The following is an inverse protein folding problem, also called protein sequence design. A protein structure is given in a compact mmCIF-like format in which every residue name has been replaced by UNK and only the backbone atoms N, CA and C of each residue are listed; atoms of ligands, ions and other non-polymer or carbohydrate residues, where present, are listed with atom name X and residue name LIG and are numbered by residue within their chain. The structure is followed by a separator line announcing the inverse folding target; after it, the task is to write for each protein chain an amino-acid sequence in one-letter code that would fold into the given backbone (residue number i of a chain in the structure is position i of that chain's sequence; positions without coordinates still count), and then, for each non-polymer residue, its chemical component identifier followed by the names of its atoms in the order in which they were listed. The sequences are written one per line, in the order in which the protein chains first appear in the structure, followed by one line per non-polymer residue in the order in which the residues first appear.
data_IF_002834921588
#
_entry.id   IF_002834921588
#
_cell.length_a   1.000
_cell.length_b   1.000
_cell.length_c   1.000
_cell.angle_alpha   90.00
_cell.angle_beta   90.00
_cell.angle_gamma   90.00
#
_symmetry.space_group_name_H-M   'P 1'
#
loop_
_entity.id
_entity.type
_entity.pdbx_description
1 polymer ?
#
# COMPACT_ATOMS: atom_id res chain seq x y z
N UNK A 1 -32.02 -22.13 46.39
CA UNK A 1 -31.07 -21.11 45.75
C UNK A 1 -29.43 -21.49 45.58
N UNK A 2 -29.08 -22.03 44.56
CA UNK A 2 -27.67 -22.90 44.61
C UNK A 2 -26.92 -21.68 44.94
N UNK A 3 -26.24 -22.13 46.01
CA UNK A 3 -24.77 -20.95 46.28
C UNK A 3 -23.87 -21.30 45.44
N UNK A 4 -23.25 -20.42 44.61
CA UNK A 4 -21.76 -20.25 44.41
C UNK A 4 -20.81 -20.33 45.17
N UNK A 5 -20.31 -21.29 44.54
CA UNK A 5 -18.89 -21.65 45.37
C UNK A 5 -17.90 -20.85 45.74
N UNK A 6 -17.19 -20.47 46.67
CA UNK A 6 -16.31 -18.87 46.47
C UNK A 6 -14.91 -19.61 45.22
N UNK A 7 -14.84 -20.93 45.14
CA UNK A 7 -14.08 -20.67 44.04
C UNK A 7 -14.51 -20.39 42.60
N UNK A 8 -15.76 -20.91 42.61
CA UNK A 8 -16.54 -20.02 41.31
C UNK A 8 -17.08 -18.75 41.34
N UNK A 9 -17.00 -17.87 42.40
CA UNK A 9 -16.22 -16.60 42.68
C UNK A 9 -15.53 -15.84 42.28
N UNK A 10 -14.22 -16.36 42.63
CA UNK A 10 -12.88 -16.08 42.56
C UNK A 10 -12.73 -16.31 41.06
N UNK A 11 -12.67 -17.05 40.38
CA UNK A 11 -12.93 -17.50 38.87
C UNK A 11 -13.55 -16.36 38.08
N UNK A 12 -15.30 -16.51 38.15
CA UNK A 12 -15.84 -15.38 37.42
C UNK A 12 -14.79 -13.78 37.80
N UNK A 13 -14.67 -13.58 38.98
CA UNK A 13 -13.81 -12.09 38.95
C UNK A 13 -13.06 -12.23 38.72
N UNK A 14 -11.60 -13.22 38.26
CA UNK A 14 -10.56 -13.01 37.65
C UNK A 14 -10.94 -13.32 35.73
N UNK A 15 -11.72 -13.81 35.51
CA UNK A 15 -12.09 -13.57 33.97
C UNK A 15 -12.56 -12.46 33.86
N UNK A 16 -13.90 -11.98 34.49
CA UNK A 16 -14.42 -10.68 34.64
C UNK A 16 -13.33 -9.24 34.41
N UNK A 17 -12.29 -9.56 34.99
CA UNK A 17 -10.71 -8.53 34.95
C UNK A 17 -10.46 -8.87 33.66
N UNK A 18 -10.21 -10.05 33.59
CA UNK A 18 -9.10 -10.18 31.87
C UNK A 18 -9.95 -9.79 30.65
N UNK A 19 -11.26 -10.12 30.95
CA UNK A 19 -12.07 -9.54 29.76
C UNK A 19 -11.92 -7.87 29.97
N UNK A 20 -12.20 -7.30 31.39
CA UNK A 20 -12.49 -6.06 31.50
C UNK A 20 -11.13 -5.12 30.64
N UNK A 21 -9.99 -5.55 31.15
CA UNK A 21 -8.62 -5.26 31.00
C UNK A 21 -8.51 -5.46 29.37
N UNK A 22 -8.88 -6.66 28.80
CA UNK A 22 -8.73 -6.93 26.85
C UNK A 22 -9.40 -5.67 26.50
N UNK A 23 -10.43 -5.35 26.97
CA UNK A 23 -11.47 -4.63 26.51
C UNK A 23 -11.24 -3.03 26.66
N UNK A 24 -10.68 -2.52 27.42
CA UNK A 24 -10.22 -0.94 28.29
C UNK A 24 -8.63 -0.92 27.79
N UNK A 25 -8.04 -1.84 27.75
CA UNK A 25 -6.47 -1.88 27.69
C UNK A 25 -6.07 -2.00 26.35
N UNK A 26 -6.20 -3.32 25.74
CA UNK A 26 -5.36 -4.31 24.56
C UNK A 26 -6.28 -3.40 23.77
N UNK A 27 -7.70 -3.40 23.46
CA UNK A 27 -8.27 -3.38 22.36
C UNK A 27 -8.02 -1.80 21.90
N UNK A 28 -7.87 -0.83 22.75
CA UNK A 28 -7.91 0.71 22.01
C UNK A 28 -6.09 0.52 21.86
N UNK A 29 -5.28 -0.04 22.33
CA UNK A 29 -3.42 0.35 21.80
C UNK A 29 -3.83 -0.80 20.64
N UNK A 30 -4.50 -1.75 20.37
CA UNK A 30 -4.40 -2.35 18.63
C UNK A 30 -5.11 -1.45 17.60
N UNK A 31 -5.78 -0.69 18.57
CA UNK A 31 -6.75 0.10 17.66
C UNK A 31 -5.21 1.03 17.08
N UNK A 32 -5.13 1.53 18.30
CA UNK A 32 -3.95 2.71 18.17
C UNK A 32 -2.40 2.09 17.12
N UNK A 33 -2.49 0.58 17.60
CA UNK A 33 -1.15 0.33 16.48
C UNK A 33 -1.26 0.19 15.10
N UNK A 34 -2.69 -0.15 15.23
CA UNK A 34 -3.62 -0.07 13.29
C UNK A 34 -3.13 1.22 12.56
N UNK A 35 -3.69 1.94 13.20
CA UNK A 35 -3.74 3.61 12.36
C UNK A 35 -2.03 4.25 12.29
N UNK A 36 -0.75 3.58 12.80
CA UNK A 36 0.18 3.52 12.55
C UNK A 36 0.66 3.14 10.97
N UNK A 37 1.50 3.98 10.49
CA UNK A 37 2.21 3.51 9.50
C UNK A 37 2.93 1.79 9.88
N UNK A 38 2.72 1.26 9.02
CA UNK A 38 3.07 -0.29 8.81
C UNK A 38 4.90 -0.29 7.90
N UNK A 39 5.45 -1.14 8.03
CA UNK A 39 6.57 -1.10 7.39
C UNK A 39 6.35 -0.95 5.91
N UNK A 40 7.54 -0.57 5.02
CA UNK A 40 7.42 -0.64 3.71
C UNK A 40 7.50 -2.10 3.18
N UNK A 41 6.17 -2.28 2.19
CA UNK A 41 6.46 -3.48 1.29
C UNK A 41 7.56 -4.05 0.82
N UNK A 42 7.37 -4.88 -0.50
CA UNK A 42 8.75 -5.38 -1.10
C UNK A 42 8.19 -4.35 -2.34
N UNK A 43 9.29 -3.78 -2.71
CA UNK A 43 9.33 -2.87 -3.18
C UNK A 43 9.24 -3.18 -4.96
N UNK A 44 9.14 -2.90 -5.38
CA UNK A 44 8.19 -3.25 -6.76
C UNK A 44 9.55 -2.13 -7.87
N UNK A 45 10.79 -3.38 -8.53
CA UNK A 45 11.62 -2.48 -9.67
C UNK A 45 11.05 -2.93 -10.63
N UNK A 46 11.96 -1.49 -11.24
CA UNK A 46 11.58 -1.65 -12.93
C UNK A 46 12.95 -0.75 -13.39
N UNK A 47 13.27 -1.47 -14.46
CA UNK A 47 14.72 -1.15 -15.19
C UNK A 47 13.99 -0.77 -16.75
N UNK A 48 14.38 0.78 -17.53
CA UNK A 48 14.35 0.53 -18.78
C UNK A 48 15.34 0.38 -19.39
N UNK A 49 15.43 0.22 -20.45
CA UNK A 49 16.94 0.45 -21.73
C UNK A 49 17.13 1.80 -21.48
N UNK A 50 16.57 2.86 -21.44
CA UNK A 50 17.15 4.03 -21.62
C UNK A 50 18.16 4.66 -20.01
N UNK A 51 18.02 3.87 -18.72
CA UNK A 51 19.01 4.11 -18.14
C UNK A 51 17.82 4.43 -16.70
N UNK A 52 16.82 4.56 -17.36
CA UNK A 52 15.66 5.19 -16.33
C UNK A 52 15.28 3.97 -14.76
N UNK A 53 15.58 3.91 -13.86
CA UNK A 53 15.07 3.01 -12.65
C UNK A 53 13.88 3.92 -12.12
N UNK A 54 12.74 2.57 -11.88
CA UNK A 54 11.72 3.17 -11.26
C UNK A 54 11.22 2.16 -9.88
N UNK A 55 10.61 2.57 -8.74
CA UNK A 55 10.33 1.58 -7.43
C UNK A 55 9.58 2.40 -6.89
N UNK A 56 8.72 1.44 -6.99
CA UNK A 56 7.26 1.69 -6.40
C UNK A 56 7.30 0.98 -4.74
N UNK A 57 7.32 1.85 -3.85
CA UNK A 57 6.71 1.47 -2.13
C UNK A 57 5.75 1.71 -1.71
N UNK A 58 4.78 0.93 -1.49
CA UNK A 58 3.75 0.47 -0.96
C UNK A 58 4.04 0.44 0.90
N UNK A 59 3.08 0.88 1.69
CA UNK A 59 2.93 0.61 3.40
C UNK A 59 1.16 0.86 3.36
N UNK A 60 0.92 0.51 4.65
CA UNK A 60 -0.17 0.50 5.37
C UNK A 60 -0.21 1.69 5.99
N UNK A 61 -1.07 2.01 5.94
CA UNK A 61 -1.30 3.36 7.20
C UNK A 61 -3.24 3.04 7.43
N UNK A 62 -3.43 2.98 8.93
CA UNK A 62 -4.68 2.55 9.10
C UNK A 62 -5.39 1.69 8.47
N UNK A 63 -6.52 1.74 7.50
CA UNK A 63 -7.44 0.96 6.37
C UNK A 63 -6.91 1.35 5.10
N UNK A 64 -5.73 1.91 4.96
CA UNK A 64 -5.50 2.90 4.04
C UNK A 64 -4.16 2.41 3.55
N UNK A 65 -3.70 2.48 2.26
CA UNK A 65 -1.87 2.34 1.67
C UNK A 65 -1.49 3.73 1.27
N UNK A 66 0.02 4.23 1.92
CA UNK A 66 0.52 5.39 1.06
C UNK A 66 1.99 4.66 -0.08
N UNK A 67 1.47 4.95 -0.73
CA UNK A 67 2.00 4.88 -2.15
C UNK A 67 3.41 6.05 -2.51
N UNK A 68 4.19 5.29 -2.68
CA UNK A 68 5.24 6.09 -3.58
C UNK A 68 6.25 5.70 -4.54
N UNK A 69 6.01 6.41 -5.88
CA UNK A 69 7.08 6.00 -6.81
C UNK A 69 8.29 7.01 -6.71
N UNK A 70 9.32 6.46 -6.59
CA UNK A 70 10.53 6.70 -6.87
C UNK A 70 11.17 6.61 -8.40
N UNK A 71 11.40 7.72 -9.05
CA UNK A 71 12.07 7.71 -10.41
C UNK A 71 13.38 8.27 -10.48
N UNK A 72 14.28 7.01 -10.69
CA UNK A 72 15.72 7.42 -11.25
C UNK A 72 16.40 7.94 -12.39
N UNK A 73 16.74 8.83 -12.58
CA UNK A 73 17.38 9.30 -14.05
C UNK A 73 18.43 8.55 -14.55
N UNK A 74 18.92 8.53 -15.66
CA UNK A 74 19.86 7.96 -16.04
C UNK A 74 21.13 8.86 -15.62
N UNK A 75 21.31 9.91 -15.36
CA UNK A 75 22.17 10.61 -14.74
C UNK A 75 22.45 10.53 -12.93
N UNK A 76 21.53 9.47 -12.47
CA UNK A 76 21.34 9.14 -11.09
C UNK A 76 20.61 9.88 -10.24
N UNK A 77 19.51 10.96 -10.80
CA UNK A 77 19.04 12.14 -10.10
C UNK A 77 18.20 11.38 -9.82
N UNK A 78 17.22 11.48 -8.59
CA UNK A 78 15.99 9.80 -7.66
C UNK A 78 15.29 11.66 -7.64
N UNK A 79 13.73 11.51 -7.90
CA UNK A 79 12.71 12.58 -7.57
C UNK A 79 11.65 11.05 -6.91
N UNK A 80 11.44 11.40 -6.03
CA UNK A 80 9.88 11.20 -5.04
C UNK A 80 8.05 11.92 -5.67
N UNK A 81 7.74 10.82 -6.06
CA UNK A 81 6.05 11.11 -6.49
C UNK A 81 5.18 10.30 -5.67
N UNK A 82 4.17 11.01 -5.05
CA UNK A 82 3.10 10.42 -4.22
C UNK A 82 2.10 10.28 -5.10
N UNK A 83 1.51 8.85 -4.72
CA UNK A 83 1.10 7.90 -6.31
C UNK A 83 -0.59 8.27 -5.71
N UNK A 84 -0.75 8.21 -4.25
CA UNK A 84 -2.11 8.19 -3.55
C UNK A 84 -2.43 9.26 -3.30
N UNK A 85 -3.07 10.73 -3.52
CA UNK A 85 -3.68 11.70 -3.65
C UNK A 85 -4.90 11.32 -2.32
N UNK A 86 -5.74 10.42 -2.19
CA UNK A 86 -7.31 9.87 -1.68
C UNK A 86 -7.25 8.23 -1.50
N UNK A 87 -6.33 7.38 -0.72
CA UNK A 87 -6.78 7.23 0.65
C UNK A 87 -8.24 5.91 0.60
N UNK A 88 -8.17 5.78 -0.71
CA UNK A 88 -9.29 4.13 -1.16
C UNK A 88 -8.92 3.03 -1.80
N UNK A 89 -7.73 3.06 -2.49
CA UNK A 89 -7.17 2.06 -2.76
C UNK A 89 -6.34 0.65 -1.78
N UNK A 90 -6.37 -0.17 -1.95
CA UNK A 90 -5.85 -1.08 -1.45
C UNK A 90 -4.58 -1.99 -2.37
N UNK A 91 -3.56 -1.25 -2.44
CA UNK A 91 -2.56 -1.72 -3.27
C UNK A 91 -1.60 -3.10 -2.80
N UNK A 92 -2.44 -4.24 -3.14
CA UNK A 92 -1.91 -5.46 -3.17
C UNK A 92 -0.88 -5.89 -3.76
N UNK A 93 -1.12 -5.94 -4.83
CA UNK A 93 0.12 -5.98 -6.44
C UNK A 93 -0.51 -5.05 -7.47
N UNK A 94 0.73 -5.21 -7.58
CA UNK A 94 0.77 -3.48 -8.86
C UNK A 94 2.00 -4.25 -9.70
N UNK A 95 1.29 -3.49 -11.37
CA UNK A 95 1.79 -3.90 -12.70
C UNK A 95 2.43 -2.58 -12.79
N UNK A 96 3.50 -2.48 -13.08
CA UNK A 96 4.58 -1.13 -14.21
C UNK A 96 4.37 -1.61 -15.35
N UNK A 97 4.13 -0.74 -16.36
CA UNK A 97 3.72 -1.06 -17.81
C UNK A 97 4.61 0.15 -18.38
N UNK A 98 4.96 0.23 -19.89
CA UNK A 98 5.52 1.05 -20.32
C UNK A 98 4.79 1.02 -21.61
N UNK A 99 4.78 2.15 -22.24
CA UNK A 99 4.06 2.11 -23.81
C UNK A 99 5.58 1.89 -24.48
N UNK A 100 5.22 1.38 -25.84
CA UNK A 100 6.21 0.94 -26.43
C UNK A 100 7.14 2.00 -27.32
N UNK A 101 8.21 1.64 -27.57
CA UNK A 101 9.51 2.38 -28.00
C UNK A 101 8.67 3.30 -29.06
N UNK A 102 9.65 4.53 -29.41
CA UNK A 102 10.19 5.70 -28.66
C UNK A 102 9.34 6.34 -27.52
N UNK A 103 8.65 5.72 -27.10
CA UNK A 103 7.80 6.28 -26.28
C UNK A 103 8.22 6.50 -24.58
N UNK A 104 7.55 7.14 -23.58
CA UNK A 104 8.77 7.11 -22.59
C UNK A 104 7.65 7.30 -21.08
N UNK A 105 6.62 6.68 -21.74
CA UNK A 105 5.63 6.82 -21.00
C UNK A 105 5.68 5.80 -19.96
N UNK A 106 5.10 5.71 -18.62
CA UNK A 106 5.41 4.81 -17.77
C UNK A 106 3.82 4.81 -16.80
N UNK A 107 2.91 3.49 -16.73
CA UNK A 107 1.96 3.77 -15.70
C UNK A 107 1.60 2.21 -15.02
N UNK A 108 1.15 2.43 -13.66
CA UNK A 108 0.76 1.66 -12.36
C UNK A 108 -0.33 1.34 -12.79
N UNK A 109 -0.73 -0.28 -12.92
CA UNK A 109 -2.28 -0.57 -12.34
C UNK A 109 -2.06 -1.34 -11.24
N UNK A 110 -2.92 -1.10 -10.66
CA UNK A 110 -3.70 -2.04 -9.47
C UNK A 110 -4.84 -2.16 -9.64
N UNK A 111 -5.42 -4.03 -9.50
CA UNK A 111 -6.88 -4.23 -9.50
C UNK A 111 -7.82 -3.88 -11.10
N UNK A 112 -6.47 -3.90 -11.99
CA UNK A 112 -7.38 -3.40 -13.37
C UNK A 112 -7.50 -1.95 -13.37
N UNK A 113 -6.91 -1.08 -12.79
CA UNK A 113 -7.01 0.58 -13.20
C UNK A 113 -5.78 0.83 -12.84
N UNK A 114 -5.91 1.95 -13.14
CA UNK A 114 -4.83 2.59 -13.25
C UNK A 114 -4.32 3.84 -12.66
N UNK A 115 -3.10 3.19 -11.35
CA UNK A 115 -3.37 4.51 -9.92
C UNK A 115 -2.50 5.33 -9.89
N UNK A 116 -1.46 5.16 -11.21
CA UNK A 116 -0.57 6.58 -11.31
C UNK A 116 0.33 6.32 -12.50
N UNK A 117 0.72 7.37 -13.33
CA UNK A 117 1.24 7.33 -15.02
C UNK A 117 2.21 8.57 -14.60
N UNK A 118 3.26 8.79 -15.41
CA UNK A 118 4.28 9.46 -15.62
C UNK A 118 4.89 9.26 -17.25
N UNK A 119 5.23 10.14 -17.83
CA UNK A 119 5.66 10.98 -18.57
C UNK A 119 7.18 11.16 -18.30
N UNK A 120 7.80 10.40 -18.63
CA UNK A 120 9.80 10.64 -18.09
C UNK A 120 10.14 11.40 -18.96
N UNK A 121 10.05 12.14 -20.22
CA UNK A 121 9.93 12.74 -21.06
C UNK A 121 10.01 14.48 -20.77
N UNK A 122 8.33 14.25 -20.27
CA UNK A 122 8.14 15.73 -19.37
C UNK A 122 8.43 15.64 -18.06
N UNK A 123 8.61 14.72 -17.56
CA UNK A 123 8.44 14.06 -16.03
C UNK A 123 7.25 14.74 -15.63
N UNK A 124 5.88 14.75 -16.12
CA UNK A 124 4.73 14.97 -16.08
C UNK A 124 4.50 13.71 -15.34
N UNK A 125 3.56 14.17 -14.22
CA UNK A 125 3.01 13.01 -13.19
C UNK A 125 1.90 12.95 -12.75
N UNK A 126 0.81 11.75 -12.82
CA UNK A 126 -0.63 12.08 -12.50
C UNK A 126 -0.46 10.99 -11.26
N UNK A 127 -0.87 11.71 -10.26
CA UNK A 127 -1.34 11.20 -9.04
C UNK A 127 -3.31 10.32 -9.49
N UNK A 128 -3.47 9.12 -8.58
CA UNK A 128 -4.64 8.36 -8.62
C UNK A 128 -5.48 9.50 -8.64
N UNK A 129 -5.53 10.70 -7.98
CA UNK A 129 -6.70 11.61 -7.12
C UNK A 129 -6.84 12.38 -9.23
N UNK A 130 -5.55 12.02 -9.99
CA UNK A 130 -5.65 13.13 -11.31
C UNK A 130 -7.14 12.35 -12.50
N UNK A 131 -7.21 12.60 -13.34
CA UNK A 131 -8.25 12.19 -14.62
C UNK A 131 -6.68 11.67 -15.46
N UNK A 132 -6.70 10.24 -15.73
CA UNK A 132 -5.59 9.47 -15.81
C UNK A 132 -5.61 10.19 -17.63
N UNK A 133 -4.32 10.42 -18.12
CA UNK A 133 -4.35 10.12 -19.41
C UNK A 133 -4.47 9.34 -20.43
N UNK A 134 -5.49 9.65 -21.88
CA UNK A 134 -5.74 8.78 -22.41
C UNK A 134 -4.90 7.45 -22.88
N UNK A 135 -3.96 7.78 -22.92
CA UNK A 135 -2.62 6.70 -23.17
C UNK A 135 -2.45 6.17 -22.02
N UNK A 136 -2.65 6.09 -20.78
CA UNK A 136 -2.16 5.35 -19.46
C UNK A 136 -3.25 4.46 -19.57
N UNK A 137 -4.72 4.99 -19.83
CA UNK A 137 -5.94 4.49 -19.58
C UNK A 137 -5.96 3.16 -20.57
N UNK A 138 -5.82 3.65 -22.39
CA UNK A 138 -5.41 2.36 -23.24
C UNK A 138 -4.90 1.12 -22.69
N UNK A 139 -4.02 1.01 -22.15
CA UNK A 139 -3.55 0.24 -21.35
C UNK A 139 -2.82 -1.26 -22.14
N UNK A 140 -2.43 -0.09 -23.40
CA UNK A 140 -1.60 -1.08 -24.35
C UNK A 140 0.30 -0.79 -24.52
N UNK A 141 0.39 -1.11 -23.47
CA UNK A 141 1.71 -1.46 -23.00
C UNK A 141 2.77 -2.67 -22.34
N UNK A 142 3.67 -2.71 -22.18
CA UNK A 142 4.50 -3.84 -22.31
C UNK A 142 4.63 -3.91 -20.35
N UNK A 143 4.31 -4.84 -19.75
CA UNK A 143 4.74 -5.10 -18.54
C UNK A 143 6.23 -4.97 -18.35
N UNK A 144 7.14 -3.75 -17.62
CA UNK A 144 8.13 -4.22 -17.14
C UNK A 144 8.77 -4.32 -15.77
N UNK A 145 7.19 -4.92 -14.38
CA UNK A 145 7.62 -4.99 -13.35
C UNK A 145 6.05 -5.53 -12.96
N UNK A 146 6.04 -6.73 -12.14
CA UNK A 146 4.57 -6.77 -11.33
C UNK A 146 4.94 -7.82 -10.32
N UNK A 147 4.34 -7.52 -9.26
CA UNK A 147 4.33 -8.09 -8.28
C UNK A 147 3.39 -7.98 -7.12
N UNK A 148 3.59 -8.69 -5.59
CA UNK A 148 3.08 -8.41 -4.52
C UNK A 148 3.45 -6.98 -3.94
N UNK A 149 2.76 -5.93 -3.90
CA UNK A 149 3.67 -4.50 -2.87
C UNK A 149 3.60 -4.90 -1.35
N UNK A 150 2.92 -5.47 -0.23
CA UNK A 150 2.73 -6.05 0.80
C UNK A 150 2.85 -7.01 1.25
N UNK A 151 3.18 -7.22 2.83
CA UNK A 151 3.71 -8.61 3.11
C UNK A 151 2.12 -9.49 3.13
N UNK A 152 2.33 -10.68 3.23
CA UNK A 152 1.79 -11.46 3.28
C UNK A 152 0.82 -11.53 4.62
N UNK A 153 1.59 -11.35 5.60
CA UNK A 153 0.96 -11.38 6.96
C UNK A 153 -0.23 -10.32 7.58
N UNK A 154 -0.05 -9.37 6.81
CA UNK A 154 -1.01 -7.96 6.98
C UNK A 154 -2.45 -8.28 6.47
N UNK A 155 -2.56 -9.43 5.91
CA UNK A 155 -4.07 -10.39 5.74
C UNK A 155 -4.78 -10.40 7.17
N UNK A 156 -3.50 -10.70 8.13
CA UNK A 156 -4.11 -10.85 9.35
C UNK A 156 -4.41 -9.48 10.20
N UNK A 157 -3.97 -8.77 9.76
CA UNK A 157 -4.06 -7.32 10.72
C UNK A 157 -5.98 -7.34 10.25
N UNK A 158 -6.52 -6.59 11.54
CA UNK A 158 -7.96 -6.31 11.33
C UNK A 158 -7.96 -5.03 10.19
N UNK A 159 -9.25 -5.11 9.25
CA UNK A 159 -9.53 -4.08 8.61
C UNK A 159 -10.25 -3.01 9.16
#
# INVERSE_FOLDING_TARGET
MRSISPQTRSYIRSVGIRVLVWYFVFRPLVWIALELPGPWGPPLDAALQEGWQLQLKCRRIGRETDEILFVTSPAGHRQEFVVNGHHALDVWYATIRRSDPPDCRVWIESRGEVIASIDLQTMEFWSESNQQPFWAQAGQGKILSQGPTRYWWEILLPI
#
